data_IF_053293389108
#
_entry.id   IF_053293389108
#
_cell.length_a   1.000
_cell.length_b   1.000
_cell.length_c   1.000
_cell.angle_alpha   90.00
_cell.angle_beta   90.00
_cell.angle_gamma   90.00
#
_symmetry.space_group_name_H-M   'P 1'
#
loop_
_entity.id
_entity.type
_entity.pdbx_description
1 polymer ?
#
# COMPACT_ATOMS: atom_id res chain seq x y z
N UNK A 1 -20.25 7.37 -1.79
CA UNK A 1 -19.34 6.54 -1.10
C UNK A 1 -18.41 6.81 -0.42
N UNK A 2 -18.03 5.85 0.71
CA UNK A 2 -17.45 5.90 2.05
C UNK A 2 -15.86 5.66 1.76
N UNK A 3 -15.16 6.89 2.06
CA UNK A 3 -13.70 7.33 1.70
C UNK A 3 -13.29 5.98 2.30
N UNK A 4 -11.89 5.22 1.98
CA UNK A 4 -10.94 4.90 3.05
C UNK A 4 -10.35 5.63 4.24
N UNK A 5 -10.48 5.32 5.59
CA UNK A 5 -9.81 5.95 6.40
C UNK A 5 -8.37 5.46 7.44
N UNK A 6 -7.52 5.80 6.56
CA UNK A 6 -6.32 4.96 7.42
C UNK A 6 -6.15 5.31 9.09
N UNK A 7 -6.22 4.62 10.04
CA UNK A 7 -5.92 4.88 11.00
C UNK A 7 -4.74 4.34 11.52
N UNK A 8 -3.82 4.83 12.66
CA UNK A 8 -2.17 4.66 12.63
C UNK A 8 -1.42 5.67 13.68
N UNK A 9 -1.16 5.29 14.66
CA UNK A 9 -0.21 6.40 15.60
C UNK A 9 1.30 6.53 14.90
N UNK A 10 1.24 5.92 13.63
CA UNK A 10 2.65 6.18 13.08
C UNK A 10 2.12 7.35 11.27
N UNK A 11 3.26 7.91 11.90
CA UNK A 11 3.30 8.12 9.96
C UNK A 11 4.10 7.60 8.91
N UNK A 12 4.34 7.92 8.17
CA UNK A 12 4.66 7.04 6.55
C UNK A 12 6.91 7.91 6.54
N UNK A 13 7.47 7.07 7.58
CA UNK A 13 8.70 7.62 7.51
C UNK A 13 10.04 7.18 6.15
N UNK A 14 11.22 7.11 6.45
CA UNK A 14 12.47 7.17 5.64
C UNK A 14 11.91 7.03 3.77
N UNK A 15 12.11 5.84 3.74
CA UNK A 15 11.30 5.66 1.64
C UNK A 15 10.16 5.53 1.48
N UNK A 16 9.25 5.41 2.81
CA UNK A 16 8.44 5.14 2.44
C UNK A 16 7.01 5.99 1.95
N UNK A 17 7.31 7.50 2.46
CA UNK A 17 6.57 8.25 1.28
C UNK A 17 6.45 8.66 0.01
N UNK A 18 7.81 8.74 -0.44
CA UNK A 18 8.12 8.67 -1.75
C UNK A 18 7.59 7.30 -2.74
N UNK A 19 8.14 5.90 -2.04
CA UNK A 19 7.11 4.56 -2.20
C UNK A 19 5.59 4.76 -2.58
N UNK A 20 4.92 5.52 -1.42
CA UNK A 20 3.94 5.85 -1.51
C UNK A 20 3.05 6.75 -2.95
N UNK A 21 4.23 7.96 -3.17
CA UNK A 21 3.74 8.97 -4.39
C UNK A 21 3.96 8.17 -5.54
N UNK A 22 5.07 7.70 -5.55
CA UNK A 22 5.42 6.70 -6.97
C UNK A 22 4.35 5.47 -7.14
N UNK A 23 3.63 4.91 -6.56
CA UNK A 23 3.18 4.08 -6.67
C UNK A 23 1.06 4.72 -6.97
N UNK A 24 1.17 5.42 -6.32
CA UNK A 24 -0.15 6.31 -6.59
C UNK A 24 -0.50 7.22 -7.68
N UNK A 25 0.98 7.57 -8.01
CA UNK A 25 0.84 8.14 -9.36
C UNK A 25 0.84 7.37 -10.45
N UNK A 26 1.77 6.12 -10.76
CA UNK A 26 1.67 5.19 -11.59
C UNK A 26 0.10 4.90 -11.83
N UNK A 27 -0.60 4.46 -10.79
CA UNK A 27 -2.00 3.97 -10.64
C UNK A 27 -3.21 4.87 -11.10
N UNK A 28 -3.04 6.11 -11.26
CA UNK A 28 -3.41 7.23 -11.69
C UNK A 28 -2.96 7.56 -13.29
N UNK A 29 -1.61 7.51 -13.53
CA UNK A 29 -1.50 7.48 -14.92
C UNK A 29 -1.95 6.00 -16.15
N UNK A 30 -2.57 4.97 -15.22
CA UNK A 30 -2.61 4.21 -15.80
C UNK A 30 -1.67 2.71 -16.20
N UNK A 31 -0.90 3.11 -15.05
CA UNK A 31 -0.27 1.83 -15.61
C UNK A 31 -0.20 0.14 -14.48
N UNK A 32 -0.62 -0.38 -15.67
CA UNK A 32 -1.72 -1.69 -15.14
C UNK A 32 -0.39 -2.51 -13.98
N UNK A 33 1.23 -2.65 -14.48
CA UNK A 33 1.96 -3.14 -13.30
C UNK A 33 2.90 -2.15 -12.57
N UNK A 34 3.12 -2.47 -11.88
CA UNK A 34 4.10 -1.86 -10.95
C UNK A 34 4.74 -2.67 -9.64
N UNK A 35 5.69 -2.34 -9.20
CA UNK A 35 6.50 -3.32 -8.17
C UNK A 35 7.01 -2.56 -7.02
N UNK A 36 6.65 -2.77 -5.74
CA UNK A 36 6.85 -2.37 -4.74
C UNK A 36 8.52 -3.13 -4.61
N UNK A 37 9.72 -3.05 -4.69
CA UNK A 37 10.73 -3.28 -4.31
C UNK A 37 10.82 -2.83 -2.75
N UNK A 38 10.53 -3.24 -1.57
CA UNK A 38 10.99 -3.40 -0.05
C UNK A 38 11.62 -4.20 0.62
N UNK A 39 12.81 -4.01 1.63
CA UNK A 39 13.70 -4.85 2.14
C UNK A 39 12.32 -5.37 3.69
N UNK A 40 13.27 -6.38 4.16
CA UNK A 40 12.24 -6.82 5.29
C UNK A 40 12.46 -5.91 6.52
N UNK A 41 10.69 -6.02 6.87
CA UNK A 41 10.91 -4.67 8.05
C UNK A 41 10.34 -4.01 7.33
N UNK A 42 10.90 -3.09 6.70
CA UNK A 42 10.63 -1.47 5.86
C UNK A 42 9.02 -0.96 5.70
N UNK A 43 8.55 -1.91 6.16
CA UNK A 43 6.37 -1.58 6.66
C UNK A 43 6.21 -1.72 5.55
N UNK A 44 6.12 -2.62 4.69
CA UNK A 44 5.65 -2.86 3.31
C UNK A 44 3.98 -2.45 3.45
N UNK A 45 3.20 -3.39 4.33
CA UNK A 45 2.02 -3.47 5.01
C UNK A 45 1.24 -2.09 4.79
N UNK A 46 2.13 -1.13 5.40
CA UNK A 46 1.65 0.34 5.97
C UNK A 46 2.08 1.07 4.61
N UNK A 47 2.65 1.30 3.86
CA UNK A 47 3.13 1.45 2.65
C UNK A 47 1.58 1.39 1.47
N UNK A 48 1.31 0.15 1.45
CA UNK A 48 0.28 -0.43 0.62
C UNK A 48 -0.76 0.25 1.54
N UNK A 49 -1.49 0.47 2.53
CA UNK A 49 -2.67 0.73 3.06
C UNK A 49 -2.90 1.83 2.91
N UNK A 50 -1.45 2.91 2.84
CA UNK A 50 -1.46 4.78 2.44
C UNK A 50 -1.23 4.68 0.85
N UNK A 51 -1.75 3.83 0.54
CA UNK A 51 -1.48 3.81 -1.57
C UNK A 51 -3.03 3.65 -1.40
N UNK A 52 -3.90 2.36 -0.66
CA UNK A 52 -5.15 2.13 -0.61
C UNK A 52 -6.14 3.30 -0.22
N UNK A 53 -5.94 3.93 0.81
CA UNK A 53 -6.42 5.37 1.62
C UNK A 53 -6.21 6.38 0.14
N UNK A 54 -4.96 6.69 -0.16
CA UNK A 54 -5.02 8.16 -1.46
C UNK A 54 -6.28 7.37 -2.42
N UNK A 55 -6.01 6.17 -3.14
CA UNK A 55 -6.58 5.55 -4.73
C UNK A 55 -8.27 5.23 -4.56
N UNK A 56 -8.63 5.04 -3.04
CA UNK A 56 -9.65 5.23 -3.03
C UNK A 56 -10.58 3.90 -3.78
N UNK A 57 -9.96 2.81 -4.08
CA UNK A 57 -10.53 1.51 -4.88
C UNK A 57 -10.54 0.43 -4.44
N UNK A 58 -11.74 -0.61 -4.40
CA UNK A 58 -11.88 -1.48 -3.74
C UNK A 58 -10.48 -2.59 -4.50
N UNK A 59 -9.91 -3.04 -3.11
CA UNK A 59 -8.68 -3.76 -3.61
C UNK A 59 -8.50 -5.10 -3.07
N UNK A 60 -8.30 -6.16 -4.14
CA UNK A 60 -8.00 -7.34 -3.47
C UNK A 60 -6.22 -7.46 -3.06
N UNK A 61 -5.99 -8.08 -2.08
CA UNK A 61 -4.53 -8.93 -1.71
C UNK A 61 -4.71 -10.10 -1.80
N UNK A 62 -3.30 -11.14 -2.60
CA UNK A 62 -3.44 -12.13 -2.72
C UNK A 62 -1.97 -12.45 -2.01
N UNK A 63 -2.12 -13.30 -1.11
CA UNK A 63 -1.21 -14.36 -0.57
C UNK A 63 -1.15 -15.69 -0.58
N UNK A 64 0.62 -15.85 -0.52
CA UNK A 64 0.53 -17.21 -1.23
C UNK A 64 0.71 -18.24 -0.06
N UNK A 65 0.53 -18.25 1.15
CA UNK A 65 -0.09 -19.20 1.96
C UNK A 65 -1.38 -18.34 3.21
N UNK A 66 -1.97 -19.11 3.64
CA UNK A 66 -2.84 -19.22 4.84
C UNK A 66 -2.60 -17.73 6.29
N UNK A 67 -1.50 -18.43 6.74
CA UNK A 67 -0.95 -17.64 7.73
C UNK A 67 -0.34 -16.42 7.03
N UNK A 68 0.40 -15.72 6.32
CA UNK A 68 0.62 -14.33 5.82
C UNK A 68 -0.64 -13.98 5.36
N UNK A 69 -1.68 -14.90 4.94
CA UNK A 69 -3.02 -14.22 4.75
C UNK A 69 -3.81 -13.61 5.88
N UNK A 70 -3.89 -13.99 6.66
CA UNK A 70 -3.97 -13.89 8.34
C UNK A 70 -3.94 -13.25 8.85
N UNK A 71 -2.54 -12.49 8.69
CA UNK A 71 -1.62 -11.33 9.35
C UNK A 71 -1.97 -10.20 8.31
N UNK A 72 -2.15 -10.02 7.28
CA UNK A 72 -2.37 -8.85 6.46
C UNK A 72 -3.49 -8.25 7.02
#
# INVERSE_FOLDING_TARGET
>A
MKNFKLVSNYKPTGDQPQAIAELVEGIKEGNKFQTLLGVTGSGKTFTIANVIAQINKPTLVISHNKTLAAQL
#
